data_IF_754686169998
#
_entry.id   IF_754686169998
#
_cell.length_a   1.000
_cell.length_b   1.000
_cell.length_c   1.000
_cell.angle_alpha   90.00
_cell.angle_beta   90.00
_cell.angle_gamma   90.00
#
_symmetry.space_group_name_H-M   'P 1'
#
loop_
_entity.id
_entity.type
_entity.pdbx_description
1 polymer ?
#
# COMPACT_ATOMS: atom_id res chain seq x y z
N UNK A 1 -51.92 20.07 7.09
CA UNK A 1 -51.38 18.80 7.19
C UNK A 1 -49.32 18.87 6.86
N UNK A 2 -48.66 18.86 8.29
CA UNK A 2 -47.71 19.77 8.10
C UNK A 2 -46.30 18.63 7.78
N UNK A 3 -46.12 18.71 6.25
CA UNK A 3 -44.93 18.21 6.10
C UNK A 3 -43.69 18.30 6.12
N UNK A 4 -43.00 17.35 7.57
CA UNK A 4 -41.71 17.43 7.67
C UNK A 4 -40.65 16.61 6.85
N UNK A 5 -40.21 17.32 6.57
CA UNK A 5 -38.74 16.67 5.54
C UNK A 5 -37.45 16.32 6.37
N UNK A 6 -37.28 15.05 6.74
CA UNK A 6 -36.17 15.05 7.40
C UNK A 6 -34.68 15.04 6.28
N UNK A 7 -33.71 15.84 6.35
CA UNK A 7 -32.45 15.81 5.68
C UNK A 7 -31.66 14.95 6.87
N UNK A 8 -31.16 13.88 6.02
CA UNK A 8 -30.54 13.09 6.87
C UNK A 8 -28.84 13.57 6.63
N UNK A 9 -27.72 14.13 7.53
CA UNK A 9 -26.81 14.71 7.05
C UNK A 9 -25.76 13.93 7.15
N UNK A 10 -25.55 13.11 6.07
CA UNK A 10 -24.54 12.07 5.87
C UNK A 10 -23.09 12.52 6.93
N UNK A 11 -22.68 11.69 7.43
CA UNK A 11 -21.44 11.88 8.42
C UNK A 11 -20.46 11.94 7.67
N UNK A 12 -19.42 13.55 7.50
CA UNK A 12 -18.35 12.75 6.52
C UNK A 12 -17.42 12.03 7.62
N UNK A 13 -17.03 11.30 6.51
CA UNK A 13 -15.60 10.28 7.58
C UNK A 13 -14.23 11.42 6.69
N UNK A 14 -13.67 11.53 8.01
CA UNK A 14 -11.98 12.00 7.89
C UNK A 14 -11.18 10.97 7.43
N UNK A 15 -10.29 11.95 6.87
CA UNK A 15 -9.39 11.64 5.62
C UNK A 15 -8.29 10.42 6.98
N UNK A 16 -8.62 9.36 6.07
CA UNK A 16 -7.53 8.14 6.72
C UNK A 16 -6.18 8.30 6.31
N UNK A 17 -5.46 8.54 7.51
CA UNK A 17 -3.61 7.96 7.30
C UNK A 17 -3.23 6.83 6.73
N UNK A 18 -4.29 6.23 7.12
CA UNK A 18 -3.87 4.50 6.39
C UNK A 18 -5.03 3.73 6.18
N UNK A 19 -4.88 2.77 5.31
CA UNK A 19 -6.19 2.18 4.23
C UNK A 19 -6.79 1.23 5.46
N UNK A 20 -7.95 0.66 5.62
CA UNK A 20 -8.07 -0.47 6.48
C UNK A 20 -8.27 -1.35 5.65
N UNK A 21 -8.11 -1.94 6.36
CA UNK A 21 -8.19 -4.13 5.80
C UNK A 21 -9.41 -4.17 4.97
N UNK A 22 -10.50 -3.79 5.01
CA UNK A 22 -11.79 -3.82 4.32
C UNK A 22 -11.44 -3.09 3.50
N UNK A 23 -10.62 -2.14 3.11
CA UNK A 23 -10.79 -1.42 1.77
C UNK A 23 -9.35 -2.15 1.11
N UNK A 24 -7.89 -2.45 1.27
CA UNK A 24 -7.12 -3.45 1.11
C UNK A 24 -7.59 -4.66 0.55
N UNK A 25 -8.92 -5.22 0.91
CA UNK A 25 -9.44 -6.41 0.25
C UNK A 25 -10.14 -6.19 -0.43
N UNK A 26 -11.01 -5.14 -0.35
CA UNK A 26 -11.93 -4.55 -1.94
C UNK A 26 -11.01 -4.10 -2.64
N UNK A 27 -9.60 -3.48 -2.54
CA UNK A 27 -8.76 -3.24 -4.02
C UNK A 27 -8.33 -4.23 -4.36
N UNK A 28 -8.19 -5.39 -4.01
CA UNK A 28 -7.61 -6.81 -4.03
C UNK A 28 -8.32 -7.98 -4.52
N UNK A 29 -9.39 -7.84 -4.98
CA UNK A 29 -10.34 -8.74 -5.06
C UNK A 29 -9.53 -10.25 -5.69
N UNK A 30 -9.02 -10.30 -6.98
CA UNK A 30 -8.65 -11.44 -7.66
C UNK A 30 -7.17 -12.00 -6.77
N UNK A 31 -7.11 -11.53 -5.90
CA UNK A 31 -5.79 -12.48 -4.64
C UNK A 31 -6.92 -13.41 -3.89
N UNK A 32 -6.21 -14.31 -4.37
CA UNK A 32 -6.64 -15.85 -3.45
C UNK A 32 -5.64 -16.30 -3.04
N UNK A 33 -4.66 -16.16 -2.60
CA UNK A 33 -3.57 -16.83 -1.72
C UNK A 33 -4.15 -15.96 -0.10
N UNK A 34 -2.82 -16.56 0.80
CA UNK A 34 -2.85 -15.72 1.88
C UNK A 34 -2.69 -13.92 2.08
N UNK A 35 -3.11 -14.23 3.40
CA UNK A 35 -2.79 -12.84 3.65
C UNK A 35 -2.42 -12.11 5.23
N UNK A 36 -1.62 -10.93 5.48
CA UNK A 36 -1.46 -10.63 6.64
C UNK A 36 -2.61 -10.37 7.30
N UNK A 37 -2.73 -9.89 8.76
CA UNK A 37 -3.44 -9.73 9.40
C UNK A 37 -4.13 -8.71 9.15
N UNK A 38 -3.41 -7.65 8.77
CA UNK A 38 -4.07 -6.33 8.30
C UNK A 38 -4.63 -6.23 6.61
N UNK A 39 -5.24 -7.70 6.53
CA UNK A 39 -5.91 -7.62 5.01
C UNK A 39 -4.51 -7.30 3.47
N UNK A 40 -3.18 -7.23 3.46
CA UNK A 40 -2.40 -7.33 2.78
C UNK A 40 -2.04 -8.29 1.87
N UNK A 41 -2.18 -8.62 0.62
CA UNK A 41 -1.48 -10.05 0.02
C UNK A 41 -0.45 -10.52 0.77
N UNK A 42 -0.29 -11.65 0.95
CA UNK A 42 1.08 -12.14 1.37
C UNK A 42 1.53 -13.20 0.30
N UNK A 43 2.05 -12.46 -0.72
CA UNK A 43 3.22 -13.36 -1.80
C UNK A 43 4.11 -14.28 -0.92
N UNK A 44 3.96 -15.40 -1.38
CA UNK A 44 5.03 -16.50 -0.48
C UNK A 44 6.09 -16.49 -0.86
N UNK A 45 7.23 -16.53 0.25
CA UNK A 45 8.33 -16.31 -0.02
C UNK A 45 9.40 -17.38 -1.07
N UNK A 46 8.54 -18.16 -1.23
CA UNK A 46 9.61 -19.06 -2.63
C UNK A 46 9.49 -18.46 -4.30
N UNK A 47 8.22 -17.56 -4.19
CA UNK A 47 7.97 -16.46 -5.39
C UNK A 47 9.46 -15.35 -5.12
N UNK A 48 9.57 -14.98 -3.98
CA UNK A 48 10.55 -13.82 -3.66
C UNK A 48 12.09 -14.75 -3.88
N UNK A 49 12.07 -15.75 -3.87
CA UNK A 49 13.50 -16.16 -3.91
C UNK A 49 13.60 -16.66 -5.73
N UNK A 50 12.67 -17.31 -6.33
CA UNK A 50 12.86 -17.33 -7.60
C UNK A 50 13.00 -15.91 -8.53
N UNK A 51 12.40 -15.14 -8.11
CA UNK A 51 12.32 -13.59 -8.58
C UNK A 51 13.88 -13.12 -8.53
N UNK A 52 14.88 -13.65 -7.34
CA UNK A 52 16.07 -13.08 -7.38
C UNK A 52 16.80 -13.60 -8.88
N UNK A 53 16.69 -14.42 -9.90
CA UNK A 53 17.31 -14.73 -10.97
C UNK A 53 16.37 -14.23 -11.98
N UNK A 54 15.33 -13.12 -11.65
CA UNK A 54 14.79 -12.97 -12.88
C UNK A 54 15.23 -11.20 -13.31
N UNK A 55 14.97 -10.71 -14.60
CA UNK A 55 15.49 -9.28 -14.82
C UNK A 55 14.56 -8.61 -14.75
N UNK A 56 14.70 -7.32 -14.40
CA UNK A 56 13.75 -6.04 -14.47
C UNK A 56 12.99 -5.83 -15.61
N UNK A 57 13.33 -6.27 -17.22
CA UNK A 57 12.98 -6.42 -18.06
C UNK A 57 11.87 -7.12 -17.95
N UNK A 58 12.81 -8.95 -17.61
CA UNK A 58 11.16 -9.56 -18.23
C UNK A 58 10.55 -9.92 -17.46
N UNK A 59 10.57 -8.96 -15.57
CA UNK A 59 9.52 -8.63 -15.01
C UNK A 59 8.33 -8.07 -15.82
N UNK A 60 8.76 -6.51 -16.47
CA UNK A 60 8.47 -5.54 -16.97
C UNK A 60 7.46 -6.32 -18.26
N UNK A 61 8.00 -7.00 -19.08
CA UNK A 61 7.56 -7.29 -20.31
C UNK A 61 6.05 -8.18 -19.64
N UNK A 62 6.36 -9.12 -18.87
CA UNK A 62 4.90 -9.67 -18.34
C UNK A 62 3.88 -9.01 -18.13
N UNK A 63 4.53 -8.02 -16.92
CA UNK A 63 3.42 -6.76 -16.77
C UNK A 63 2.60 -5.83 -17.59
N UNK A 64 3.87 -5.80 -19.10
CA UNK A 64 3.27 -5.20 -19.91
C UNK A 64 1.97 -5.46 -20.31
N UNK A 65 2.46 -7.07 -20.90
CA UNK A 65 1.19 -7.94 -21.50
C UNK A 65 -0.04 -7.94 -21.31
N UNK A 66 0.09 -8.03 -19.95
CA UNK A 66 -1.10 -7.78 -19.00
C UNK A 66 -1.68 -6.46 -18.36
N UNK A 67 -1.51 -5.63 -19.41
CA UNK A 67 -1.93 -4.06 -19.28
C UNK A 67 -1.28 -3.39 -18.55
N UNK A 68 -0.38 -3.61 -17.61
CA UNK A 68 0.60 -2.68 -16.65
C UNK A 68 1.42 -2.47 -16.90
N UNK A 69 1.73 -1.41 -17.62
CA UNK A 69 2.65 -0.64 -18.55
C UNK A 69 3.73 0.15 -17.23
N UNK A 70 3.36 0.94 -16.60
CA UNK A 70 3.54 1.50 -15.39
C UNK A 70 4.56 1.47 -14.25
N UNK A 71 4.99 -0.14 -14.60
CA UNK A 71 5.35 -0.90 -13.17
C UNK A 71 7.23 -1.05 -12.80
N UNK A 72 7.95 -0.33 -14.27
CA UNK A 72 9.23 -0.04 -13.74
C UNK A 72 9.73 1.47 -13.80
N UNK A 73 10.44 1.80 -13.03
CA UNK A 73 11.05 3.19 -12.74
C UNK A 73 12.95 3.48 -12.84
N UNK A 74 13.26 4.31 -13.85
CA UNK A 74 14.25 4.64 -13.99
C UNK A 74 15.14 5.61 -13.48
N UNK A 75 16.26 6.05 -13.74
CA UNK A 75 17.22 6.95 -12.93
C UNK A 75 17.49 6.40 -11.62
N UNK A 76 17.38 5.18 -10.90
CA UNK A 76 17.69 4.80 -9.43
C UNK A 76 19.23 4.97 -9.10
N UNK A 77 19.89 5.41 -8.26
CA UNK A 77 21.58 5.30 -8.32
C UNK A 77 21.48 4.22 -7.50
N UNK A 78 22.31 2.89 -8.22
CA UNK A 78 23.12 1.68 -7.43
C UNK A 78 24.08 1.78 -6.52
N UNK A 79 24.18 1.71 -4.96
CA UNK A 79 24.99 2.13 -4.23
C UNK A 79 25.41 0.69 -3.69
N UNK A 80 24.62 -0.54 -4.50
CA UNK A 80 25.18 -1.88 -4.14
C UNK A 80 25.12 -2.67 -5.74
N UNK A 81 25.99 -2.89 -6.50
CA UNK A 81 25.94 -3.42 -7.68
C UNK A 81 25.68 -5.10 -7.63
N UNK A 82 26.72 -5.24 -7.06
CA UNK A 82 26.88 -6.71 -7.32
C UNK A 82 25.28 -7.70 -6.54
N UNK A 83 24.79 -7.16 -6.18
CA UNK A 83 23.12 -7.85 -5.17
C UNK A 83 21.95 -7.40 -5.94
N UNK A 84 20.93 -8.24 -6.13
CA UNK A 84 19.52 -8.25 -6.70
C UNK A 84 18.62 -8.10 -5.19
N UNK A 85 17.85 -7.00 -5.49
CA UNK A 85 16.91 -6.88 -4.06
C UNK A 85 15.20 -7.17 -4.08
N UNK A 86 14.93 -8.09 -3.45
CA UNK A 86 13.55 -8.51 -3.97
C UNK A 86 13.04 -8.49 -2.73
N UNK A 87 11.44 -8.22 -2.66
CA UNK A 87 10.97 -8.65 -1.20
C UNK A 87 9.49 -7.70 -1.41
N UNK A 88 8.76 -7.64 -0.24
CA UNK A 88 7.53 -7.29 -0.36
C UNK A 88 7.44 -6.19 0.05
N UNK A 89 6.66 -4.67 -0.57
CA UNK A 89 7.24 -3.53 -0.67
C UNK A 89 5.82 -3.00 0.50
N UNK A 90 6.63 -2.41 1.50
CA UNK A 90 6.81 -1.91 2.99
C UNK A 90 6.03 -0.17 2.11
N UNK A 91 5.06 1.06 1.71
CA UNK A 91 4.89 2.09 0.97
C UNK A 91 4.91 3.19 2.45
N UNK A 92 5.60 3.89 2.46
CA UNK A 92 5.94 4.75 3.04
C UNK A 92 5.39 6.71 2.60
N UNK A 93 5.02 6.91 2.92
CA UNK A 93 4.40 8.73 2.46
C UNK A 93 5.41 9.86 3.19
N UNK A 94 5.77 10.79 2.59
CA UNK A 94 6.81 12.13 3.38
C UNK A 94 6.23 12.97 2.67
N UNK A 95 6.30 13.81 3.76
CA UNK A 95 5.98 15.08 3.56
C UNK A 95 6.96 16.34 4.20
N UNK A 96 7.05 17.71 3.87
CA UNK A 96 7.97 18.72 4.26
C UNK A 96 7.98 18.66 6.25
N UNK A 97 8.65 18.91 6.96
CA UNK A 97 8.65 18.82 8.34
C UNK A 97 7.30 19.40 9.17
N UNK A 98 6.18 19.20 9.71
CA UNK A 98 5.28 19.49 10.23
C UNK A 98 4.99 19.01 11.82
N UNK A 99 5.86 19.84 12.89
CA UNK A 99 5.90 19.08 14.22
C UNK A 99 4.35 18.76 14.74
N UNK A 100 3.52 19.86 14.29
CA UNK A 100 2.19 20.15 14.67
C UNK A 100 1.32 18.80 14.23
N UNK A 101 1.50 18.22 12.63
CA UNK A 101 1.00 17.24 11.80
C UNK A 101 2.06 15.61 13.10
N UNK A 102 2.75 15.99 13.08
CA UNK A 102 3.70 15.00 13.81
C UNK A 102 3.22 14.24 14.62
N UNK A 103 3.37 15.28 15.80
CA UNK A 103 2.97 15.01 17.45
C UNK A 103 1.36 14.24 16.98
N UNK A 104 0.63 14.87 16.16
CA UNK A 104 -0.69 14.31 15.96
C UNK A 104 -1.11 13.04 15.70
N UNK A 105 -0.35 12.23 14.59
CA UNK A 105 -0.41 10.91 13.74
C UNK A 105 0.59 10.40 14.89
N UNK A 106 1.79 10.62 15.39
CA UNK A 106 2.44 9.96 16.98
C UNK A 106 1.36 9.79 17.80
N UNK A 107 0.58 10.78 18.28
CA UNK A 107 -0.35 10.69 19.70
C UNK A 107 -1.74 9.67 19.18
N UNK A 108 -1.83 9.48 17.81
CA UNK A 108 -3.29 8.57 17.46
C UNK A 108 -2.38 7.50 17.68
N UNK A 109 -1.52 7.08 16.56
CA UNK A 109 -0.44 5.78 16.76
C UNK A 109 -0.31 5.00 18.02
N UNK A 110 -0.05 6.04 19.07
CA UNK A 110 0.48 5.33 20.67
C UNK A 110 -1.54 4.75 20.90
N UNK A 111 -2.36 5.54 20.64
CA UNK A 111 -3.95 5.48 21.45
C UNK A 111 -4.11 3.50 20.60
N UNK A 112 -3.30 3.98 18.78
CA UNK A 112 -3.86 2.06 18.75
C UNK A 112 -2.95 1.27 18.86
N UNK A 113 -1.91 1.85 19.91
CA UNK A 113 -0.94 0.67 20.70
C UNK A 113 0.18 0.47 19.57
N UNK A 114 0.40 1.30 18.75
CA UNK A 114 1.27 1.37 17.94
C UNK A 114 2.27 1.97 18.83
N UNK A 115 3.58 1.72 18.79
CA UNK A 115 5.21 2.26 19.05
C UNK A 115 5.83 2.75 18.48
#
# INVERSE_FOLDING_TARGET
MIFIVILSVKQSHSQQVQITKEQLIALTPFWKGDRFADGRPKVPDDILKRMKSVSVEEAWAVMKNAGYGYQVAEGWQVINPDSVLVGRAVTATFMPGRPDVWKAIDSAGKKEGRR
#
